data_IF_570276037782
#
_entry.id   IF_570276037782
#
_cell.length_a   1.000
_cell.length_b   1.000
_cell.length_c   1.000
_cell.angle_alpha   90.00
_cell.angle_beta   90.00
_cell.angle_gamma   90.00
#
_symmetry.space_group_name_H-M   'P 1'
#
loop_
_entity.id
_entity.type
_entity.pdbx_description
1 polymer ?
#
# COMPACT_ATOMS: atom_id res chain seq x y z
N UNK A 1 -1.91 -9.77 22.69
CA UNK A 1 -1.99 -10.18 24.75
C UNK A 1 -2.76 -9.59 25.07
N UNK A 2 -3.75 -8.98 24.94
CA UNK A 2 -4.62 -8.22 26.27
C UNK A 2 -6.12 -9.73 26.64
N UNK A 3 -4.83 -11.46 26.24
CA UNK A 3 -6.15 -12.62 26.98
C UNK A 3 -5.29 -12.97 27.80
N UNK A 4 -3.84 -12.72 28.18
CA UNK A 4 -3.22 -13.46 29.62
C UNK A 4 -3.96 -13.01 30.74
N UNK A 5 -4.56 -13.60 31.58
CA UNK A 5 -4.66 -13.19 32.70
C UNK A 5 -3.21 -13.20 33.65
N UNK A 6 -3.28 -12.33 34.51
CA UNK A 6 -2.11 -12.39 35.74
C UNK A 6 -2.09 -13.68 36.45
N UNK A 7 -0.87 -14.09 37.21
CA UNK A 7 -1.37 -15.25 37.76
C UNK A 7 -1.31 -16.55 36.91
N UNK A 8 -1.26 -16.42 35.61
CA UNK A 8 -1.89 -18.14 35.59
C UNK A 8 -0.55 -18.41 34.59
N UNK A 9 -0.10 -19.70 34.61
CA UNK A 9 0.37 -20.36 33.60
C UNK A 9 0.52 -19.97 32.20
N UNK A 10 1.55 -19.94 31.23
CA UNK A 10 1.09 -19.20 30.21
C UNK A 10 3.02 -20.15 29.38
N UNK A 11 2.20 -20.61 28.18
CA UNK A 11 2.74 -21.32 27.55
C UNK A 11 3.44 -20.50 26.26
N UNK A 12 4.51 -19.90 25.41
CA UNK A 12 4.99 -18.84 24.26
C UNK A 12 5.68 -19.59 23.61
N UNK A 13 5.59 -19.49 22.26
CA UNK A 13 6.92 -19.80 21.16
C UNK A 13 7.26 -18.26 20.05
N UNK A 14 8.12 -17.75 20.29
CA UNK A 14 8.82 -16.84 19.33
C UNK A 14 10.25 -16.63 18.98
N UNK A 15 10.38 -15.95 18.69
CA UNK A 15 12.31 -15.13 18.86
C UNK A 15 12.89 -14.40 19.86
N UNK A 16 13.96 -14.53 19.59
CA UNK A 16 14.53 -14.04 21.17
C UNK A 16 14.96 -12.56 20.42
N UNK A 17 14.14 -11.34 20.98
CA UNK A 17 14.55 -9.96 20.18
C UNK A 17 15.59 -9.15 20.88
N UNK A 18 15.36 -9.48 22.13
CA UNK A 18 17.08 -8.72 23.28
C UNK A 18 17.16 -10.07 24.49
N UNK A 19 18.37 -9.63 24.27
CA UNK A 19 19.08 -10.49 25.65
C UNK A 19 19.60 -9.42 26.40
N UNK A 20 19.90 -10.17 28.13
CA UNK A 20 20.26 -9.41 28.74
C UNK A 20 20.71 -10.31 30.29
N UNK A 21 21.76 -10.59 30.77
CA UNK A 21 21.93 -10.90 32.05
C UNK A 21 22.71 -10.36 32.57
N UNK A 22 22.37 -10.64 34.31
CA UNK A 22 22.73 -9.97 35.76
C UNK A 22 22.42 -10.61 36.58
N UNK A 23 23.47 -11.02 37.82
CA UNK A 23 23.28 -11.32 38.41
C UNK A 23 22.19 -12.31 39.14
N UNK A 24 22.78 -13.88 38.25
CA UNK A 24 21.71 -14.86 38.09
C UNK A 24 20.67 -15.18 37.43
N UNK A 25 20.41 -13.89 36.72
CA UNK A 25 18.85 -13.61 36.21
C UNK A 25 19.09 -13.40 34.52
N UNK A 26 18.86 -14.13 33.57
CA UNK A 26 18.74 -13.94 32.35
C UNK A 26 17.22 -13.02 32.21
N UNK A 27 17.41 -11.89 31.58
CA UNK A 27 16.04 -11.39 30.63
C UNK A 27 16.18 -11.77 29.23
N UNK A 28 14.87 -12.21 28.62
CA UNK A 28 14.43 -13.00 27.49
C UNK A 28 13.56 -11.87 26.90
N UNK A 29 13.65 -10.76 26.01
CA UNK A 29 12.36 -9.95 25.10
C UNK A 29 11.93 -11.13 24.10
N UNK A 30 11.02 -12.12 24.23
CA UNK A 30 10.32 -13.39 22.92
C UNK A 30 9.11 -11.92 22.11
N UNK A 31 9.24 -12.11 20.93
CA UNK A 31 8.72 -11.68 19.66
C UNK A 31 7.74 -12.90 19.41
N UNK A 32 6.67 -12.42 18.78
CA UNK A 32 5.96 -13.17 18.17
C UNK A 32 5.19 -12.35 17.13
N UNK A 33 3.83 -13.04 16.77
CA UNK A 33 3.00 -12.01 16.00
C UNK A 33 2.25 -11.21 16.80
N UNK A 34 2.05 -11.57 17.86
CA UNK A 34 0.95 -10.66 18.93
C UNK A 34 1.68 -9.40 19.26
N UNK A 35 3.23 -9.33 19.70
CA UNK A 35 4.27 -8.15 19.83
C UNK A 35 5.56 -9.06 20.39
N UNK A 36 5.44 -8.24 22.21
CA UNK A 36 7.15 -8.49 22.59
C UNK A 36 6.41 -9.47 24.25
N UNK A 37 7.11 -9.84 24.86
CA UNK A 37 7.28 -10.16 26.25
C UNK A 37 8.39 -10.19 26.50
N UNK A 38 8.72 -9.94 27.68
CA UNK A 38 9.68 -9.86 28.66
C UNK A 38 10.01 -11.52 29.68
N UNK A 39 10.97 -12.34 29.37
CA UNK A 39 10.55 -13.54 30.20
C UNK A 39 12.26 -13.25 30.70
N UNK A 40 11.80 -13.72 32.19
CA UNK A 40 12.55 -13.62 33.22
C UNK A 40 13.16 -15.17 33.76
N UNK A 41 14.47 -15.58 34.05
CA UNK A 41 14.80 -16.48 33.85
C UNK A 41 15.75 -16.69 34.82
N UNK A 42 15.37 -17.36 36.45
CA UNK A 42 16.14 -17.28 37.39
C UNK A 42 17.39 -18.73 38.06
N UNK A 43 18.21 -18.17 38.17
CA UNK A 43 18.90 -19.49 37.94
C UNK A 43 18.35 -20.78 39.31
N UNK A 44 18.11 -20.09 40.42
CA UNK A 44 17.47 -20.71 41.41
C UNK A 44 16.10 -21.54 41.07
N UNK A 45 15.26 -20.66 39.90
CA UNK A 45 14.02 -20.98 39.84
C UNK A 45 13.52 -22.07 38.27
N UNK A 46 14.65 -22.40 37.83
CA UNK A 46 14.50 -23.20 36.96
C UNK A 46 15.22 -24.75 36.89
N UNK A 47 15.23 -25.55 35.82
CA UNK A 47 16.71 -26.49 36.26
C UNK A 47 17.74 -26.48 35.32
N UNK A 48 18.58 -27.51 35.58
CA UNK A 48 19.74 -26.60 34.98
C UNK A 48 19.73 -26.76 33.52
N UNK A 49 18.94 -27.63 32.73
CA UNK A 49 18.94 -27.49 31.59
C UNK A 49 18.41 -26.16 30.67
N UNK A 50 16.87 -26.33 31.33
CA UNK A 50 16.53 -24.42 31.36
C UNK A 50 17.04 -23.65 31.33
N UNK A 51 18.32 -23.53 32.61
CA UNK A 51 19.52 -22.24 32.31
C UNK A 51 20.02 -22.26 31.49
N UNK A 52 21.19 -23.64 31.44
CA UNK A 52 22.09 -23.85 30.07
C UNK A 52 21.40 -23.52 28.91
N UNK A 53 20.05 -23.87 28.25
CA UNK A 53 19.56 -23.27 27.38
C UNK A 53 19.49 -21.98 26.86
N UNK A 54 18.84 -21.33 28.12
CA UNK A 54 19.03 -20.11 28.20
C UNK A 54 20.18 -19.22 28.32
N UNK A 55 21.14 -19.30 28.52
CA UNK A 55 22.59 -19.03 28.45
C UNK A 55 23.42 -19.52 26.85
N UNK A 56 22.92 -20.05 26.38
CA UNK A 56 23.16 -20.74 24.98
C UNK A 56 22.51 -19.92 23.86
N UNK A 57 21.52 -19.25 24.49
CA UNK A 57 20.29 -18.60 23.55
C UNK A 57 21.51 -17.19 23.10
N UNK A 58 21.23 -16.55 21.68
CA UNK A 58 21.40 -15.55 20.96
C UNK A 58 20.32 -15.06 20.42
N UNK A 59 20.45 -13.92 20.29
CA UNK A 59 19.06 -12.72 19.65
C UNK A 59 18.64 -13.38 18.27
N UNK A 60 17.47 -13.61 17.75
CA UNK A 60 16.86 -14.36 16.69
C UNK A 60 16.85 -15.65 16.88
N UNK A 61 17.18 -15.96 17.76
CA UNK A 61 17.26 -17.43 18.40
C UNK A 61 15.42 -18.04 18.29
N UNK A 62 15.35 -19.44 17.74
CA UNK A 62 13.26 -19.58 18.25
C UNK A 62 13.05 -20.41 19.46
N UNK A 63 12.96 -19.64 20.16
CA UNK A 63 12.88 -20.62 21.41
C UNK A 63 11.23 -20.85 22.10
N UNK A 64 11.06 -21.77 22.86
CA UNK A 64 9.78 -22.11 23.93
C UNK A 64 9.52 -21.81 25.05
N UNK A 65 9.20 -20.73 25.84
CA UNK A 65 9.36 -20.30 27.24
C UNK A 65 7.70 -20.74 27.84
N UNK A 66 7.95 -21.43 29.34
CA UNK A 66 6.47 -21.83 29.86
C UNK A 66 6.93 -21.06 31.32
N UNK A 67 5.98 -20.53 31.80
CA UNK A 67 6.26 -19.81 33.03
C UNK A 67 5.02 -18.99 33.72
N UNK A 68 4.61 -18.00 34.33
CA UNK A 68 3.61 -17.14 35.00
C UNK A 68 3.94 -16.06 34.68
N UNK A 69 2.49 -15.49 34.44
CA UNK A 69 2.77 -14.01 34.12
C UNK A 69 2.34 -13.21 34.85
N UNK A 70 3.07 -12.56 35.34
CA UNK A 70 3.37 -11.40 35.93
C UNK A 70 2.95 -9.93 35.81
N UNK A 71 2.87 -8.58 36.46
CA UNK A 71 2.53 -7.43 36.49
C UNK A 71 3.93 -7.18 36.54
N UNK A 72 4.40 -6.16 35.86
CA UNK A 72 6.21 -5.44 36.40
C UNK A 72 6.38 -4.36 35.09
N UNK A 73 6.20 -3.38 36.54
CA UNK A 73 6.20 -2.14 35.33
C UNK A 73 7.28 -1.69 34.97
N UNK A 74 8.51 -1.69 34.99
CA UNK A 74 9.31 -2.26 34.33
C UNK A 74 9.60 -2.62 33.18
N UNK A 75 9.26 -3.97 32.44
CA UNK A 75 9.06 -4.27 31.88
C UNK A 75 8.75 -3.80 30.32
N UNK A 76 8.59 -3.74 29.06
CA UNK A 76 8.49 -3.48 28.20
C UNK A 76 7.05 -3.12 27.96
N UNK A 77 6.61 -4.41 28.32
CA UNK A 77 4.90 -4.24 27.59
C UNK A 77 4.00 -4.14 28.91
N UNK A 78 4.67 -3.48 30.82
CA UNK A 78 4.44 -4.12 31.66
C UNK A 78 4.07 -5.11 32.38
N UNK A 79 4.40 -5.91 31.74
CA UNK A 79 4.23 -7.78 32.20
C UNK A 79 5.13 -8.33 31.69
N UNK A 80 5.42 -9.81 32.90
CA UNK A 80 6.88 -10.77 32.37
C UNK A 80 6.06 -11.81 32.86
N UNK A 81 6.97 -12.73 32.13
CA UNK A 81 6.81 -14.13 32.78
C UNK A 81 8.03 -14.78 33.31
N UNK A 82 7.70 -14.80 34.47
CA UNK A 82 8.61 -15.59 35.40
C UNK A 82 8.98 -17.12 34.74
N UNK A 83 9.91 -17.48 34.73
CA UNK A 83 9.95 -18.78 33.43
C UNK A 83 10.17 -20.00 34.58
N UNK A 84 9.73 -20.81 34.12
CA UNK A 84 9.63 -22.47 34.70
C UNK A 84 10.05 -23.57 34.18
N UNK A 85 10.22 -23.12 32.67
CA UNK A 85 10.90 -23.98 31.46
C UNK A 85 11.20 -23.08 30.41
N UNK A 86 12.45 -23.56 30.15
CA UNK A 86 12.80 -22.35 28.47
C UNK A 86 13.88 -24.07 27.85
N UNK A 87 13.73 -23.41 26.84
CA UNK A 87 13.87 -24.51 25.18
C UNK A 87 14.38 -23.78 24.32
N UNK A 88 15.50 -24.00 24.19
CA UNK A 88 16.03 -23.47 22.15
C UNK A 88 15.03 -24.33 21.35
N UNK A 89 14.58 -24.14 20.35
CA UNK A 89 14.01 -24.92 19.12
C UNK A 89 15.02 -24.87 18.03
N UNK A 90 16.01 -23.69 18.22
CA UNK A 90 16.67 -23.42 17.53
C UNK A 90 17.89 -22.44 17.37
N UNK A 91 19.22 -22.12 17.80
CA UNK A 91 20.42 -21.47 18.04
C UNK A 91 20.33 -20.62 17.19
N UNK A 92 20.53 -18.90 16.84
CA UNK A 92 20.97 -18.20 16.19
C UNK A 92 22.55 -18.30 15.67
N UNK A 93 23.17 -18.12 14.89
CA UNK A 93 24.51 -17.94 14.56
C UNK A 93 23.90 -15.88 14.90
N UNK A 94 24.97 -15.13 15.34
CA UNK A 94 25.46 -14.28 15.02
C UNK A 94 24.73 -13.50 14.25
N UNK A 95 23.37 -12.33 14.67
CA UNK A 95 22.56 -11.57 13.57
C UNK A 95 22.98 -10.54 13.00
N UNK A 96 23.06 -10.25 11.83
CA UNK A 96 23.42 -9.51 11.07
C UNK A 96 23.22 -7.82 11.35
N UNK A 97 22.11 -7.66 11.36
CA UNK A 97 21.44 -6.21 11.78
C UNK A 97 21.29 -5.86 13.31
N UNK A 98 22.37 -4.71 13.45
CA UNK A 98 22.48 -3.98 14.81
C UNK A 98 21.38 -3.28 14.53
N UNK A 99 21.71 -2.30 15.77
CA UNK A 99 21.23 -0.92 16.04
C UNK A 99 21.04 0.23 14.88
N UNK A 100 22.47 0.59 14.68
CA UNK A 100 22.86 1.61 13.72
C UNK A 100 23.41 0.84 12.32
N UNK A 101 22.70 0.78 11.53
CA UNK A 101 22.55 0.45 9.98
C UNK A 101 21.65 1.85 8.95
N UNK A 102 22.80 1.05 7.56
CA UNK A 102 22.34 2.38 6.55
C UNK A 102 21.06 1.48 5.57
N UNK A 103 20.68 2.17 5.69
CA UNK A 103 18.87 2.07 4.69
C UNK A 103 19.19 0.74 3.78
N UNK A 104 20.62 1.28 2.58
CA UNK A 104 21.22 0.47 1.49
C UNK A 104 20.88 -1.80 2.26
N UNK A 105 21.80 -1.37 3.71
CA UNK A 105 22.06 -2.31 4.34
C UNK A 105 20.85 -3.05 4.93
N UNK A 106 19.99 -2.48 5.51
CA UNK A 106 18.34 -2.94 5.42
C UNK A 106 17.73 -3.38 4.70
N UNK A 107 17.96 -2.70 3.03
CA UNK A 107 17.32 -3.54 2.00
C UNK A 107 18.03 -4.74 2.10
N UNK A 108 19.27 -4.57 1.33
CA UNK A 108 20.02 -5.77 1.15
C UNK A 108 19.70 -7.10 1.92
N UNK A 109 19.37 -6.68 3.29
CA UNK A 109 18.99 -7.75 4.31
C UNK A 109 17.62 -7.79 4.42
N UNK A 110 16.80 -7.29 3.80
CA UNK A 110 15.41 -7.65 3.86
C UNK A 110 14.42 -8.37 4.27
N UNK A 111 14.75 -9.60 3.97
CA UNK A 111 14.45 -10.85 4.15
C UNK A 111 14.17 -11.15 6.21
N UNK A 112 15.80 -10.71 6.33
CA UNK A 112 15.95 -9.84 7.88
C UNK A 112 15.26 -9.29 8.74
N UNK A 113 15.43 -7.89 7.68
CA UNK A 113 14.77 -6.83 8.14
C UNK A 113 13.32 -6.89 8.47
N UNK A 114 12.54 -7.69 7.38
CA UNK A 114 11.15 -7.74 8.04
C UNK A 114 10.74 -8.90 9.64
N UNK A 115 11.88 -9.07 10.28
CA UNK A 115 11.89 -9.51 11.47
C UNK A 115 11.70 -8.20 12.66
N UNK A 116 12.02 -6.95 12.54
CA UNK A 116 11.71 -5.78 13.01
C UNK A 116 10.68 -5.77 13.33
N UNK A 117 10.30 -4.68 14.61
CA UNK A 117 8.75 -4.36 14.88
C UNK A 117 8.38 -3.06 13.99
N UNK A 118 9.00 -2.30 13.64
CA UNK A 118 8.83 -1.24 12.48
C UNK A 118 8.10 -2.13 11.34
N UNK A 119 8.72 -3.23 10.65
CA UNK A 119 8.49 -3.74 9.48
C UNK A 119 6.90 -4.92 10.03
N UNK A 120 7.08 -5.66 10.95
CA UNK A 120 5.75 -6.58 11.61
C UNK A 120 4.54 -5.33 12.11
N UNK A 121 4.72 -4.47 12.05
CA UNK A 121 3.68 -3.68 12.46
C UNK A 121 2.88 -3.07 11.12
N UNK A 122 4.13 -2.22 10.34
CA UNK A 122 3.58 -2.22 8.78
C UNK A 122 3.07 -3.15 8.29
N UNK A 123 3.67 -4.42 8.20
CA UNK A 123 3.24 -5.51 7.04
C UNK A 123 1.51 -6.20 8.63
N UNK A 124 1.18 -5.83 9.41
CA UNK A 124 -0.36 -5.99 10.15
C UNK A 124 -0.93 -4.97 9.49
N UNK A 125 -0.56 -3.89 10.05
CA UNK A 125 -1.90 -2.63 8.96
C UNK A 125 -1.89 -2.48 7.49
N UNK A 126 -1.27 -2.83 6.41
CA UNK A 126 -0.98 -4.21 5.33
C UNK A 126 -2.08 -4.97 5.00
N UNK A 127 -2.33 -6.04 5.66
CA UNK A 127 -3.36 -7.05 5.97
C UNK A 127 -4.23 -6.18 6.24
N UNK A 128 -4.51 -5.19 7.06
CA UNK A 128 -5.72 -4.97 7.64
C UNK A 128 -6.32 -4.26 6.25
N UNK A 129 -5.30 -3.44 5.70
CA UNK A 129 -5.88 -2.17 4.64
C UNK A 129 -6.15 -2.88 3.24
N UNK A 130 -5.32 -4.47 2.96
CA UNK A 130 -6.50 -5.16 2.12
C UNK A 130 -7.76 -5.80 2.80
N UNK A 131 -7.76 -5.97 3.79
CA UNK A 131 -8.96 -6.46 4.28
C UNK A 131 -10.32 -5.64 4.41
N UNK A 132 -10.00 -4.20 4.38
CA UNK A 132 -11.19 -3.75 4.79
C UNK A 132 -11.51 -3.22 3.51
N UNK A 133 -10.09 -2.59 2.46
CA UNK A 133 -10.83 -2.22 1.01
C UNK A 133 -11.53 -3.52 0.26
N UNK A 134 -11.23 -4.90 0.37
CA UNK A 134 -12.18 -5.89 0.37
C UNK A 134 -13.96 -5.92 1.04
N UNK A 135 -13.73 -5.30 2.34
CA UNK A 135 -15.19 -5.61 3.08
C UNK A 135 -15.86 -3.92 2.35
N UNK A 136 -15.37 -3.39 2.49
CA UNK A 136 -15.86 -1.69 1.79
C UNK A 136 -16.72 -2.42 0.41
N UNK A 137 -16.00 -3.14 -0.48
CA UNK A 137 -16.33 -3.59 -2.22
C UNK A 137 -17.24 -4.18 -1.90
N UNK A 138 -17.47 -5.20 -0.70
CA UNK A 138 -18.20 -6.46 -0.83
C UNK A 138 -19.56 -5.44 -0.73
N UNK A 139 -19.62 -4.72 0.22
CA UNK A 139 -20.91 -3.86 1.00
C UNK A 139 -21.44 -3.18 0.25
N UNK A 140 -20.56 -2.69 -0.95
CA UNK A 140 -20.95 -2.03 -2.60
C UNK A 140 -21.97 -2.97 -3.26
N UNK A 141 -21.79 -4.30 -3.02
CA UNK A 141 -22.14 -5.26 -3.94
C UNK A 141 -21.00 -5.65 -5.28
N UNK A 142 -20.08 -4.80 -5.24
CA UNK A 142 -18.89 -5.35 -6.40
C UNK A 142 -18.41 -6.48 -6.26
N UNK A 143 -17.70 -7.64 -7.56
CA UNK A 143 -17.33 -8.52 -7.55
C UNK A 143 -15.91 -8.21 -7.61
N UNK A 144 -15.06 -9.48 -6.74
CA UNK A 144 -13.37 -9.43 -7.13
C UNK A 144 -13.23 -10.07 -8.16
N UNK A 145 -12.93 -9.60 -9.11
CA UNK A 145 -12.16 -10.60 -10.04
C UNK A 145 -10.83 -10.48 -10.72
N UNK A 146 -10.05 -11.84 -11.34
CA UNK A 146 -8.55 -12.02 -11.25
C UNK A 146 -8.59 -10.93 -12.91
N UNK A 147 -7.93 -10.26 -13.21
CA UNK A 147 -7.20 -9.95 -14.67
C UNK A 147 -5.99 -10.64 -14.99
N UNK A 148 -6.01 -10.97 -15.86
CA UNK A 148 -4.47 -11.55 -16.55
C UNK A 148 -3.10 -10.47 -16.49
N UNK A 149 -2.01 -11.19 -15.61
CA UNK A 149 -0.76 -10.18 -15.35
C UNK A 149 0.02 -9.95 -16.93
N UNK A 150 0.07 -10.69 -17.44
CA UNK A 150 0.67 -11.39 -18.82
C UNK A 150 -0.32 -10.17 -20.36
N UNK A 151 0.08 -9.36 -20.39
CA UNK A 151 -0.43 -8.94 -21.63
C UNK A 151 0.16 -8.38 -23.09
N UNK A 152 -0.23 -8.25 -24.22
CA UNK A 152 0.05 -7.85 -25.54
C UNK A 152 -0.08 -6.07 -25.68
N UNK A 153 -1.05 -5.75 -24.89
CA UNK A 153 -1.76 -4.37 -25.38
C UNK A 153 -1.07 -3.50 -23.70
N UNK A 154 -0.31 -2.08 -24.16
CA UNK A 154 0.08 -1.18 -22.86
C UNK A 154 -1.73 -0.13 -22.82
N UNK A 155 -1.93 0.06 -21.53
CA UNK A 155 -3.03 0.89 -20.85
C UNK A 155 -2.23 2.33 -20.86
N UNK A 156 -1.28 2.35 -20.24
CA UNK A 156 -0.61 3.89 -20.01
C UNK A 156 0.67 4.14 -20.35
N UNK A 157 0.92 4.03 -21.97
CA UNK A 157 2.02 4.43 -23.00
C UNK A 157 3.38 3.19 -22.59
N UNK A 158 3.82 2.85 -23.96
CA UNK A 158 4.58 1.92 -24.50
C UNK A 158 5.59 1.64 -23.99
N UNK A 159 6.58 3.16 -23.61
CA UNK A 159 8.03 3.25 -23.10
C UNK A 159 8.22 2.78 -21.83
N UNK A 160 6.70 2.85 -20.44
CA UNK A 160 7.21 2.06 -19.28
C UNK A 160 6.76 0.62 -19.06
N UNK A 161 6.89 -0.33 -20.35
CA UNK A 161 6.39 -1.77 -19.88
C UNK A 161 7.52 -2.43 -19.82
N UNK A 162 7.71 -3.60 -19.08
CA UNK A 162 8.30 -4.89 -18.85
C UNK A 162 8.32 -5.63 -20.03
N UNK A 163 9.14 -5.64 -21.02
CA UNK A 163 8.97 -6.63 -21.85
C UNK A 163 9.23 -8.04 -21.52
N UNK A 164 8.48 -9.04 -21.80
CA UNK A 164 8.76 -10.47 -21.41
C UNK A 164 9.25 -11.28 -22.47
N UNK A 165 9.42 -12.67 -22.58
CA UNK A 165 9.59 -13.45 -24.04
C UNK A 165 8.30 -14.66 -23.42
N UNK A 166 7.56 -14.31 -24.03
CA UNK A 166 6.35 -15.24 -23.99
C UNK A 166 6.37 -16.68 -25.33
N UNK A 167 6.35 -17.73 -25.25
CA UNK A 167 7.17 -18.68 -25.65
C UNK A 167 7.95 -18.22 -27.12
N UNK A 168 7.25 -18.25 -28.04
CA UNK A 168 8.39 -17.49 -29.46
C UNK A 168 7.31 -16.09 -29.40
N UNK A 169 6.35 -15.45 -29.27
CA UNK A 169 5.90 -13.98 -29.06
C UNK A 169 6.53 -13.30 -27.94
N UNK A 170 6.23 -11.78 -28.15
CA UNK A 170 6.53 -10.79 -26.50
C UNK A 170 4.96 -10.53 -26.25
N UNK A 171 5.08 -10.19 -25.01
CA UNK A 171 4.01 -10.04 -23.96
C UNK A 171 4.97 -9.13 -23.07
N UNK A 172 4.59 -8.38 -22.20
CA UNK A 172 4.72 -7.53 -20.87
C UNK A 172 3.99 -7.65 -19.86
N UNK A 173 5.08 -7.79 -19.13
CA UNK A 173 3.76 -7.15 -17.86
C UNK A 173 2.80 -5.92 -17.50
N UNK A 174 1.95 -5.96 -17.25
CA UNK A 174 0.59 -5.36 -17.14
C UNK A 174 1.01 -3.81 -16.27
N UNK A 175 0.26 -3.21 -17.12
CA UNK A 175 0.55 -1.44 -16.20
C UNK A 175 -0.28 -1.60 -14.91
N UNK A 176 -1.67 -1.80 -15.57
CA UNK A 176 -3.03 -1.84 -15.19
C UNK A 176 -4.24 -2.97 -15.50
N UNK A 177 -4.97 -3.36 -14.67
CA UNK A 177 -6.06 -3.95 -15.05
C UNK A 177 -7.37 -3.48 -15.91
N UNK A 178 -7.63 -2.41 -15.93
CA UNK A 178 -8.44 -1.27 -16.05
C UNK A 178 -9.01 -2.12 -17.28
N UNK A 179 -8.35 -1.81 -18.35
CA UNK A 179 -8.63 -2.68 -20.16
C UNK A 179 -9.76 -3.92 -19.97
N UNK A 180 -9.19 -4.71 -19.07
CA UNK A 180 -9.73 -5.68 -18.73
C UNK A 180 -11.01 -5.79 -17.47
N UNK A 181 -11.45 -5.16 -17.03
CA UNK A 181 -12.31 -4.58 -16.13
C UNK A 181 -13.12 -3.78 -16.63
N UNK A 182 -13.14 -3.47 -17.86
CA UNK A 182 -13.94 -2.90 -18.66
C UNK A 182 -14.72 -3.80 -19.55
N UNK A 183 -13.47 -5.06 -19.73
CA UNK A 183 -14.75 -5.76 -20.35
C UNK A 183 -16.06 -6.56 -19.53
N UNK A 184 -15.08 -6.88 -18.43
CA UNK A 184 -16.16 -7.54 -17.01
C UNK A 184 -16.80 -6.82 -16.40
N UNK A 185 -17.39 -4.96 -16.40
CA UNK A 185 -18.35 -4.62 -16.44
C UNK A 185 -19.68 -4.57 -17.30
N UNK A 186 -19.66 -5.48 -18.32
CA UNK A 186 -20.66 -5.61 -19.54
C UNK A 186 -21.28 -6.96 -18.83
N UNK A 187 -20.82 -7.95 -17.63
CA UNK A 187 -21.48 -8.84 -17.34
C UNK A 187 -21.81 -8.44 -15.83
N UNK A 188 -21.07 -7.75 -15.16
CA UNK A 188 -21.15 -7.59 -13.63
C UNK A 188 -21.45 -6.04 -13.24
N UNK A 189 -21.03 -5.23 -14.06
CA UNK A 189 -21.78 -3.80 -13.86
C UNK A 189 -20.62 -3.38 -12.91
N UNK A 190 -20.33 -4.21 -11.88
CA UNK A 190 -19.45 -3.42 -11.00
C UNK A 190 -18.48 -4.17 -10.49
N UNK A 191 -17.07 -4.05 -10.73
CA UNK A 191 -16.03 -5.21 -10.76
C UNK A 191 -14.61 -4.42 -9.98
N UNK A 192 -14.13 -4.97 -9.14
CA UNK A 192 -13.00 -4.57 -8.65
C UNK A 192 -11.92 -5.77 -8.72
N UNK A 193 -10.88 -5.35 -8.31
CA UNK A 193 -9.31 -6.20 -8.44
C UNK A 193 -8.12 -5.37 -7.67
N UNK A 194 -7.62 -6.48 -6.67
CA UNK A 194 -6.27 -5.81 -5.94
C UNK A 194 -5.39 -7.15 -6.20
N UNK A 195 -4.56 -6.26 -7.56
CA UNK A 195 -3.45 -7.14 -8.31
C UNK A 195 -2.14 -6.29 -8.77
N UNK A 196 -1.22 -7.21 -8.68
CA UNK A 196 0.16 -6.55 -9.28
C UNK A 196 -0.01 -5.72 -10.29
N UNK A 197 0.58 -4.47 -10.64
CA UNK A 197 0.86 -3.61 -11.61
C UNK A 197 2.40 -3.35 -11.62
N UNK A 198 3.19 -3.02 -12.60
CA UNK A 198 4.30 -3.14 -13.10
C UNK A 198 4.58 -1.55 -14.22
N UNK A 199 5.68 -1.02 -13.41
CA UNK A 199 6.01 -0.02 -14.44
C UNK A 199 7.90 0.09 -14.38
N UNK A 200 8.44 0.09 -15.68
CA UNK A 200 9.66 0.12 -16.23
C UNK A 200 9.93 1.57 -15.63
N UNK A 201 9.61 2.60 -14.93
CA UNK A 201 10.08 4.09 -14.61
C UNK A 201 11.35 4.07 -14.30
N UNK A 202 12.18 4.61 -14.96
CA UNK A 202 13.55 5.18 -14.22
C UNK A 202 13.34 5.86 -13.95
N UNK A 203 12.57 6.13 -12.37
CA UNK A 203 12.38 7.03 -11.21
C UNK A 203 13.30 6.86 -10.06
N UNK A 204 13.66 7.66 -9.23
CA UNK A 204 14.28 7.32 -8.33
C UNK A 204 13.81 8.07 -7.31
N UNK A 205 12.12 8.43 -7.02
CA UNK A 205 11.81 9.35 -5.97
C UNK A 205 10.75 8.44 -4.78
N UNK A 206 11.09 8.99 -3.85
CA UNK A 206 10.56 8.41 -2.56
C UNK A 206 8.88 7.67 -2.72
N UNK A 207 8.44 7.54 -3.80
CA UNK A 207 7.02 7.12 -4.59
C UNK A 207 6.64 6.58 -5.13
N UNK A 208 7.73 5.99 -6.16
CA UNK A 208 7.77 4.83 -7.18
C UNK A 208 8.84 3.59 -6.72
N UNK A 209 7.68 2.48 -7.36
CA UNK A 209 8.06 1.15 -7.55
C UNK A 209 7.66 0.42 -8.67
N UNK A 210 9.12 0.13 -9.29
CA UNK A 210 8.62 -0.80 -10.19
C UNK A 210 7.77 -2.27 -10.42
N UNK A 211 7.29 -2.77 -8.90
CA UNK A 211 5.96 -3.21 -8.67
C UNK A 211 5.15 -2.93 -7.86
N UNK A 212 4.08 -2.65 -7.57
CA UNK A 212 3.15 -2.44 -6.82
C UNK A 212 1.81 -3.38 -6.66
N UNK A 213 1.02 -3.22 -5.19
CA UNK A 213 -0.15 -3.34 -5.42
C UNK A 213 -1.25 -2.96 -5.82
N UNK A 214 -2.01 -2.75 -6.89
CA UNK A 214 -2.92 -1.64 -7.17
C UNK A 214 -4.66 -2.28 -7.07
N UNK A 215 -5.13 -1.51 -6.01
CA UNK A 215 -6.72 -1.74 -6.27
C UNK A 215 -7.56 -1.02 -7.56
N UNK A 216 -7.68 -1.22 -8.33
CA UNK A 216 -8.34 -0.82 -9.56
C UNK A 216 -9.92 -1.39 -9.56
N UNK A 217 -10.99 -0.38 -9.62
CA UNK A 217 -12.22 -0.32 -9.88
C UNK A 217 -12.84 -0.08 -11.33
N UNK A 218 -14.00 -0.49 -11.64
CA UNK A 218 -14.69 0.17 -13.00
C UNK A 218 -16.00 -0.32 -12.93
N UNK A 219 -17.21 0.68 -13.17
CA UNK A 219 -18.41 0.57 -12.74
C UNK A 219 -19.04 1.04 -14.11
N UNK A 220 -19.78 0.23 -14.51
CA UNK A 220 -21.16 0.84 -15.83
C UNK A 220 -21.90 1.60 -15.22
N UNK A 221 -22.75 2.59 -15.65
CA UNK A 221 -23.36 3.73 -15.73
C UNK A 221 -23.21 5.06 -14.76
N UNK A 222 -21.76 4.60 -14.14
CA UNK A 222 -21.04 5.79 -13.55
C UNK A 222 -20.41 6.80 -13.96
N UNK A 223 -20.25 8.30 -13.97
CA UNK A 223 -20.08 9.06 -14.59
C UNK A 223 -18.34 9.52 -13.41
N UNK A 224 -17.99 10.63 -13.64
CA UNK A 224 -16.75 10.98 -13.08
C UNK A 224 -16.91 11.40 -11.61
N UNK A 225 -18.34 12.07 -11.51
CA UNK A 225 -18.95 12.72 -10.54
C UNK A 225 -19.30 11.88 -9.14
N UNK A 226 -19.43 10.27 -9.51
CA UNK A 226 -20.11 9.66 -9.23
C UNK A 226 -19.29 8.39 -8.56
N UNK A 227 -18.10 8.34 -9.74
CA UNK A 227 -16.73 7.92 -9.25
C UNK A 227 -15.84 8.47 -8.38
N UNK A 228 -15.82 9.96 -8.18
CA UNK A 228 -14.94 10.76 -6.88
C UNK A 228 -15.71 10.70 -5.57
N UNK A 229 -17.17 10.43 -5.43
CA UNK A 229 -18.36 10.40 -3.82
C UNK A 229 -17.62 8.69 -3.92
N UNK A 230 -17.53 7.86 -4.71
CA UNK A 230 -17.21 6.73 -4.52
C UNK A 230 -15.66 6.00 -3.97
N UNK A 231 -14.59 7.00 -4.32
CA UNK A 231 -13.29 7.17 -3.70
C UNK A 231 -13.22 7.49 -2.65
N UNK A 232 -14.17 8.55 -2.12
CA UNK A 232 -14.45 9.56 -1.11
C UNK A 232 -14.93 8.67 -0.14
N UNK A 233 -15.51 7.84 -0.10
CA UNK A 233 -16.54 6.89 0.71
C UNK A 233 -15.57 5.67 0.94
N UNK A 234 -14.60 5.12 0.21
CA UNK A 234 -13.74 4.02 0.33
C UNK A 234 -12.61 4.77 1.14
N UNK A 235 -12.42 5.70 0.89
CA UNK A 235 -11.02 5.98 1.68
C UNK A 235 -11.28 6.06 3.65
N UNK A 236 -12.25 7.07 3.49
CA UNK A 236 -13.09 7.32 4.32
C UNK A 236 -13.35 6.03 5.43
N UNK A 237 -14.03 5.10 4.70
CA UNK A 237 -14.12 3.51 5.18
C UNK A 237 -13.11 3.19 5.81
N UNK A 238 -12.18 2.99 4.71
CA UNK A 238 -10.88 2.67 5.33
C UNK A 238 -9.95 3.07 6.59
N UNK A 239 -9.84 4.42 6.59
CA UNK A 239 -9.33 5.45 7.37
C UNK A 239 -9.98 4.84 8.91
N UNK A 240 -11.56 4.63 8.77
CA UNK A 240 -12.14 4.81 10.36
C UNK A 240 -11.79 3.52 10.66
N UNK A 241 -11.89 2.36 9.75
CA UNK A 241 -11.41 1.08 10.05
C UNK A 241 -10.38 1.08 10.97
N UNK A 242 -9.26 1.48 9.86
CA UNK A 242 -7.76 1.08 10.53
C UNK A 242 -7.44 2.68 11.82
N UNK A 243 -8.49 3.25 11.97
CA UNK A 243 -8.37 4.26 13.52
C UNK A 243 -9.04 3.57 14.60
N UNK A 244 -9.27 2.15 14.55
CA UNK A 244 -9.61 1.42 15.71
C UNK A 244 -8.47 0.62 16.01
N UNK A 245 -7.09 0.41 15.59
CA UNK A 245 -6.27 -0.26 15.63
C UNK A 245 -5.34 0.99 16.49
N UNK A 246 -6.11 1.20 17.38
CA UNK A 246 -4.95 2.32 18.16
C UNK A 246 -3.25 1.90 18.49
N UNK A 247 -3.01 0.63 18.65
CA UNK A 247 -1.91 0.29 19.27
C UNK A 247 -0.71 0.21 18.21
N UNK A 248 -1.33 0.00 16.97
CA UNK A 248 -0.42 -0.36 16.07
C UNK A 248 -0.42 1.44 15.39
N UNK A 249 -1.08 2.19 15.39
CA UNK A 249 -0.93 3.33 14.87
C UNK A 249 -0.04 4.37 16.37
N UNK A 250 -0.53 3.90 17.21
CA UNK A 250 0.80 4.79 17.93
C UNK A 250 2.21 4.65 18.05
N UNK A 251 2.51 3.74 17.48
CA UNK A 251 3.70 2.71 17.33
C UNK A 251 4.36 3.63 16.22
N UNK A 252 3.69 4.34 15.23
CA UNK A 252 4.18 4.77 14.01
C UNK A 252 3.65 6.93 14.33
N UNK A 253 3.30 6.70 15.72
CA UNK A 253 2.78 8.14 16.23
C UNK A 253 2.22 8.91 15.53
N UNK A 254 1.00 7.83 14.94
CA UNK A 254 -0.07 8.45 14.39
C UNK A 254 -1.14 8.64 15.21
N UNK A 255 -2.40 9.66 15.36
CA UNK A 255 -3.27 9.97 15.63
C UNK A 255 -4.63 9.20 15.36
N UNK A 256 -4.98 8.56 15.93
CA UNK A 256 -6.40 7.84 15.82
C UNK A 256 -7.43 8.82 15.38
N UNK A 257 -6.93 10.09 16.09
CA UNK A 257 -8.38 11.16 16.10
C UNK A 257 -8.14 11.72 14.43
N UNK A 258 -7.33 11.45 13.76
CA UNK A 258 -6.99 11.96 12.29
C UNK A 258 -7.54 11.23 11.49
N UNK A 259 -7.19 9.86 11.57
CA UNK A 259 -7.83 9.03 10.09
C UNK A 259 -9.39 9.37 10.69
N UNK A 260 -9.79 9.02 11.98
CA UNK A 260 -11.21 9.32 12.35
C UNK A 260 -11.60 10.64 11.42
N UNK A 261 -11.09 11.72 11.29
CA UNK A 261 -11.47 13.13 11.04
C UNK A 261 -11.54 12.98 9.47
N UNK A 262 -10.93 11.69 8.61
CA UNK A 262 -10.99 11.56 7.00
C UNK A 262 -12.36 11.17 6.64
N UNK A 263 -13.01 12.44 6.32
CA UNK A 263 -14.65 12.25 6.02
C UNK A 263 -14.89 13.01 5.01
N UNK A 264 -15.55 12.26 3.87
CA UNK A 264 -16.77 13.22 2.76
C UNK A 264 -16.99 14.64 3.13
N UNK A 265 -17.43 15.76 2.80
CA UNK A 265 -16.81 15.64 1.30
C UNK A 265 -15.24 16.34 1.27
N UNK A 266 -14.53 16.00 0.60
CA UNK A 266 -12.96 16.04 0.11
C UNK A 266 -12.82 17.73 -1.05
N UNK A 267 -12.13 18.12 -0.54
CA UNK A 267 -12.07 19.42 -1.52
C UNK A 267 -11.95 19.10 -2.68
N UNK A 268 -11.70 20.04 -3.81
CA UNK A 268 -11.80 20.04 -4.98
C UNK A 268 -11.60 21.13 -5.74
N UNK A 269 -10.37 20.82 -6.59
CA UNK A 269 -9.45 22.49 -7.45
C UNK A 269 -9.32 21.33 -8.65
N UNK A 270 -9.71 22.88 -9.75
CA UNK A 270 -9.21 22.37 -10.83
C UNK A 270 -7.92 21.92 -11.46
N UNK A 271 -7.42 21.87 -12.41
CA UNK A 271 -6.37 21.66 -12.32
C UNK A 271 -5.47 23.48 -12.96
N UNK A 272 -6.55 24.31 -13.37
CA UNK A 272 -5.98 25.12 -13.69
C UNK A 272 -5.97 26.08 -12.03
N UNK A 273 -6.81 26.27 -11.33
CA UNK A 273 -6.72 26.48 -10.23
C UNK A 273 -5.50 25.74 -9.15
N UNK A 274 -4.99 24.49 -9.54
CA UNK A 274 -3.71 24.13 -8.68
C UNK A 274 -2.47 25.12 -9.52
N UNK A 275 -2.11 25.01 -10.99
CA UNK A 275 -1.60 25.89 -11.75
C UNK A 275 -1.46 27.48 -10.60
N UNK A 276 -2.45 28.46 -10.80
CA UNK A 276 -2.71 29.38 -9.87
C UNK A 276 -1.77 29.48 -8.66
N UNK A 277 -2.71 28.17 -7.97
CA UNK A 277 -1.58 28.01 -6.73
C UNK A 277 -0.51 28.08 -6.84
N UNK A 278 0.01 27.19 -7.65
CA UNK A 278 1.30 26.50 -7.45
C UNK A 278 2.32 28.22 -8.37
N UNK A 279 1.94 28.82 -8.77
CA UNK A 279 2.09 30.38 -9.46
C UNK A 279 2.43 31.19 -8.18
N UNK A 280 1.33 31.30 -7.43
CA UNK A 280 1.23 32.55 -6.23
C UNK A 280 2.18 31.76 -4.90
N UNK A 281 2.26 30.73 -5.09
CA UNK A 281 3.79 30.53 -4.28
C UNK A 281 5.05 29.88 -4.94
N UNK A 282 5.65 31.12 -5.94
CA UNK A 282 6.54 31.25 -6.79
C UNK A 282 7.01 30.06 -7.94
N UNK A 283 6.15 29.35 -8.03
CA UNK A 283 6.61 27.97 -8.89
C UNK A 283 5.98 28.19 -10.04
N UNK A 284 6.91 28.64 -11.31
CA UNK A 284 6.32 29.60 -12.67
C UNK A 284 5.74 27.98 -13.23
N UNK A 285 4.50 28.33 -13.46
CA UNK A 285 4.12 26.34 -14.38
C UNK A 285 2.53 27.69 -15.42
N UNK A 286 2.75 27.10 -16.43
CA UNK A 286 1.47 27.40 -17.62
C UNK A 286 1.03 26.09 -18.21
N UNK A 287 -0.24 26.99 -18.32
CA UNK A 287 -0.72 25.22 -19.32
C UNK A 287 0.03 24.07 -20.13
N UNK A 288 -0.36 23.03 -19.58
CA UNK A 288 0.50 22.24 -20.23
C UNK A 288 1.12 21.19 -19.61
N UNK A 289 1.65 22.54 -18.25
CA UNK A 289 3.22 21.68 -17.69
C UNK A 289 2.68 20.51 -16.62
N UNK A 290 3.22 19.86 -16.61
CA UNK A 290 2.85 18.72 -15.73
C UNK A 290 3.22 19.27 -14.15
N UNK A 291 2.13 18.41 -13.13
CA UNK A 291 2.15 18.46 -11.72
C UNK A 291 2.99 17.32 -10.72
N UNK A 292 4.57 17.18 -10.87
CA UNK A 292 5.08 17.12 -10.51
C UNK A 292 5.34 16.48 -9.16
N UNK A 293 6.23 15.64 -8.61
CA UNK A 293 5.47 15.07 -7.05
C UNK A 293 5.76 16.60 -6.36
N UNK A 294 7.27 17.24 -6.11
CA UNK A 294 7.03 18.05 -5.74
C UNK A 294 5.83 19.36 -5.70
N UNK A 295 5.70 19.67 -6.99
CA UNK A 295 4.12 20.55 -6.90
C UNK A 295 3.18 20.34 -6.11
N UNK A 296 2.83 18.47 -6.29
CA UNK A 296 1.89 18.05 -5.14
C UNK A 296 1.63 18.01 -3.54
N UNK A 297 3.46 18.03 -3.45
CA UNK A 297 3.62 17.82 -1.80
C UNK A 297 3.20 19.47 -1.43
N UNK A 298 3.68 20.65 -2.50
CA UNK A 298 3.37 22.16 -2.12
C UNK A 298 1.61 21.80 -1.93
N UNK A 299 1.04 21.65 -3.07
CA UNK A 299 -0.70 21.67 -2.62
C UNK A 299 -1.08 20.95 -2.02
N UNK A 300 -0.79 20.35 -1.50
CA UNK A 300 -1.23 19.40 -0.55
C UNK A 300 -0.47 19.46 1.56
N UNK A 301 0.47 19.88 0.91
CA UNK A 301 1.15 20.32 2.48
C UNK A 301 -0.05 20.82 3.97
N UNK A 302 -0.57 21.78 3.27
CA UNK A 302 -1.43 22.52 4.37
C UNK A 302 -2.70 21.78 4.70
N UNK A 303 -3.21 20.97 4.14
CA UNK A 303 -4.49 19.96 3.90
C UNK A 303 -3.99 18.83 4.56
N UNK A 304 -5.45 19.12 5.61
CA UNK A 304 -6.14 17.65 6.65
C UNK A 304 -6.44 17.21 5.51
N UNK A 305 -7.27 17.18 4.87
CA UNK A 305 -8.13 15.51 4.06
C UNK A 305 -7.33 15.57 2.77
N UNK A 306 -7.31 14.19 2.08
CA UNK A 306 -7.32 14.09 0.85
C UNK A 306 -8.02 15.36 -0.19
N UNK A 307 -7.17 15.69 -1.20
CA UNK A 307 -7.87 16.69 -2.06
C UNK A 307 -8.22 16.46 -3.80
N UNK A 308 -8.79 16.60 -4.45
CA UNK A 308 -9.28 16.29 -5.83
C UNK A 308 -8.80 17.34 -6.95
N UNK A 309 -7.89 16.87 -7.79
CA UNK A 309 -6.82 17.39 -8.92
C UNK A 309 -8.26 16.95 -10.50
N UNK A 310 -9.09 17.97 -10.61
CA UNK A 310 -10.21 17.28 -11.35
C UNK A 310 -10.12 18.38 -13.32
N UNK A 311 -10.73 18.30 -14.06
CA UNK A 311 -10.26 18.73 -15.11
C UNK A 311 -9.03 19.62 -16.01
N UNK A 312 -8.14 18.17 -15.73
CA UNK A 312 -7.09 18.47 -16.82
C UNK A 312 -7.23 18.30 -18.41
N UNK A 313 -5.98 19.12 -18.89
CA UNK A 313 -6.12 19.20 -20.18
C UNK A 313 -5.75 17.69 -20.64
N UNK A 314 -6.71 17.39 -21.69
CA UNK A 314 -7.18 16.28 -22.64
C UNK A 314 -6.11 15.59 -23.35
N UNK A 315 -4.96 16.50 -23.36
CA UNK A 315 -3.53 16.19 -24.33
C UNK A 315 -2.77 15.68 -23.33
N UNK A 316 -2.92 15.69 -22.20
CA UNK A 316 -1.97 15.46 -21.02
C UNK A 316 -2.54 13.60 -20.44
N UNK A 317 -3.85 13.63 -20.48
CA UNK A 317 -3.88 12.14 -20.14
C UNK A 317 -4.17 10.67 -20.84
N UNK A 318 -4.42 9.54 -20.85
CA UNK A 318 -4.61 8.50 -20.92
C UNK A 318 -5.87 8.70 -22.54
N UNK A 319 -5.43 7.60 -23.79
CA UNK A 319 -6.19 7.63 -24.96
C UNK A 319 -7.73 7.47 -24.42
N UNK A 320 -7.87 6.38 -23.53
CA UNK A 320 -9.39 5.76 -22.72
C UNK A 320 -9.92 6.64 -22.19
N UNK A 321 -9.71 8.12 -21.76
CA UNK A 321 -9.99 8.85 -21.25
C UNK A 321 -11.52 10.20 -22.03
N UNK A 322 -12.74 10.19 -21.32
CA UNK A 322 -13.65 10.88 -22.02
C UNK A 322 -13.49 12.36 -21.74
N UNK A 323 -13.58 13.00 -22.77
CA UNK A 323 -13.52 14.51 -23.09
C UNK A 323 -14.79 15.26 -22.50
N UNK A 324 -14.42 16.08 -21.37
CA UNK A 324 -15.48 17.06 -21.31
C UNK A 324 -16.62 17.54 -22.46
N UNK A 325 -17.61 17.37 -22.15
CA UNK A 325 -18.49 17.42 -23.64
C UNK A 325 -18.92 19.16 -23.61
N UNK A 326 -18.79 19.43 -22.82
CA UNK A 326 -18.58 21.16 -22.18
C UNK A 326 -17.36 21.87 -22.71
N UNK A 327 -16.48 21.18 -22.76
CA UNK A 327 -14.84 21.80 -22.86
C UNK A 327 -14.41 20.68 -23.67
N UNK A 328 -14.51 20.48 -24.82
CA UNK A 328 -13.40 19.09 -25.15
C UNK A 328 -11.55 19.16 -25.11
N UNK A 329 -10.85 20.34 -24.51
CA UNK A 329 -10.12 20.35 -24.68
C UNK A 329 -9.89 19.90 -23.08
N UNK A 330 -10.13 19.44 -22.24
CA UNK A 330 -10.66 18.55 -20.79
C UNK A 330 -10.77 17.41 -21.09
N UNK A 331 -10.65 16.46 -19.83
CA UNK A 331 -10.58 15.06 -19.71
C UNK A 331 -12.01 15.25 -18.59
N UNK A 332 -12.44 14.15 -18.47
CA UNK A 332 -13.45 13.76 -17.26
C UNK A 332 -12.83 12.57 -16.15
N UNK A 333 -11.73 13.67 -15.89
CA UNK A 333 -10.91 12.57 -14.94
C UNK A 333 -10.83 13.37 -13.81
N UNK A 334 -9.98 13.30 -12.66
CA UNK A 334 -9.89 13.75 -11.45
C UNK A 334 -8.54 12.53 -10.68
N UNK A 335 -7.74 12.85 -9.93
CA UNK A 335 -6.33 12.53 -9.50
C UNK A 335 -6.42 12.87 -7.86
N UNK A 336 -6.94 11.85 -6.88
CA UNK A 336 -6.70 11.92 -5.42
C UNK A 336 -5.84 12.08 -4.38
N UNK A 337 -5.16 13.59 -4.22
CA UNK A 337 -3.86 13.48 -4.22
C UNK A 337 -4.05 13.89 -2.22
N UNK A 338 -3.17 13.05 -1.29
CA UNK A 338 -3.07 12.53 0.18
C UNK A 338 -2.65 13.91 0.23
N UNK A 339 -3.38 13.81 2.00
CA UNK A 339 -2.52 15.66 2.30
C UNK A 339 -1.17 15.00 2.91
N UNK A 340 -0.69 16.72 3.70
CA UNK A 340 0.54 16.29 4.42
C UNK A 340 1.81 16.19 3.15
N UNK A 341 1.50 16.77 2.17
CA UNK A 341 2.75 16.42 0.54
C UNK A 341 2.97 15.05 1.00
N UNK A 342 1.85 13.99 1.00
CA UNK A 342 2.01 12.38 0.47
C UNK A 342 1.63 12.19 -1.17
N UNK A 343 1.32 13.31 -2.15
CA UNK A 343 0.67 13.91 -3.41
C UNK A 343 -0.44 12.20 -3.69
N UNK A 344 -0.20 12.14 -5.08
CA UNK A 344 -1.31 10.98 -5.63
C UNK A 344 -1.65 9.59 -5.16
N UNK A 345 -2.57 9.51 -4.58
CA UNK A 345 -2.71 7.98 -4.28
C UNK A 345 -3.82 7.21 -5.15
N UNK A 346 -4.73 7.78 -6.15
CA UNK A 346 -5.63 7.50 -6.84
C UNK A 346 -5.62 8.44 -8.40
N UNK A 347 -5.92 7.84 -8.92
CA UNK A 347 -5.73 8.31 -10.36
C UNK A 347 -7.43 7.59 -11.04
N UNK A 348 -8.07 8.43 -11.64
CA UNK A 348 -9.66 8.11 -12.13
C UNK A 348 -10.21 8.77 -13.29
N UNK A 349 -11.35 8.24 -13.68
CA UNK A 349 -11.98 8.88 -15.32
C UNK A 349 -12.90 8.12 -15.56
N UNK A 350 -13.87 8.98 -16.40
CA UNK A 350 -14.99 8.39 -17.20
C UNK A 350 -14.15 7.83 -18.37
N UNK A 351 -14.52 6.44 -18.69
CA UNK A 351 -14.43 6.17 -20.04
C UNK A 351 -14.94 6.39 -21.41
N UNK A 352 -14.46 6.62 -22.56
CA UNK A 352 -14.78 6.66 -23.88
C UNK A 352 -15.65 5.48 -23.94
N UNK A 353 -17.03 5.68 -24.13
CA UNK A 353 -17.63 4.40 -24.36
C UNK A 353 -17.97 4.21 -25.88
N UNK A 354 -18.61 5.50 -26.92
CA UNK A 354 -18.82 5.74 -27.79
C UNK A 354 -17.41 5.13 -29.32
N UNK A 355 -17.84 4.08 -29.93
CA UNK A 355 -16.99 3.75 -31.11
C UNK A 355 -16.11 4.75 -31.80
N UNK A 356 -16.84 5.42 -32.24
CA UNK A 356 -16.40 6.80 -32.88
C UNK A 356 -15.29 7.57 -32.43
N UNK A 357 -15.51 8.02 -30.93
CA UNK A 357 -15.00 8.99 -30.22
C UNK A 357 -13.38 8.21 -29.82
N UNK A 358 -13.56 6.60 -29.74
CA UNK A 358 -12.21 5.68 -28.59
C UNK A 358 -11.55 5.78 -30.30
N UNK A 359 -11.80 5.40 -31.37
CA UNK A 359 -11.11 5.46 -33.10
C UNK A 359 -10.57 6.69 -33.53
N UNK A 360 -11.23 7.58 -32.85
CA UNK A 360 -10.54 9.12 -32.96
C UNK A 360 -9.58 9.16 -31.88
N UNK A 361 -9.76 8.44 -30.62
CA UNK A 361 -8.51 8.91 -29.96
C UNK A 361 -7.42 7.97 -30.12
N UNK A 362 -7.75 6.98 -30.34
CA UNK A 362 -6.64 5.97 -31.12
C UNK A 362 -5.60 6.70 -31.74
N UNK A 363 -6.08 7.46 -32.71
CA UNK A 363 -5.99 8.08 -33.92
C UNK A 363 -4.40 9.43 -33.35
N UNK A 364 -5.47 9.80 -32.64
CA UNK A 364 -4.56 10.66 -31.84
C UNK A 364 -3.69 10.53 -31.45
N UNK A 365 -3.60 9.64 -30.29
CA UNK A 365 -2.68 9.28 -29.70
C UNK A 365 -1.33 7.89 -30.76
N UNK A 366 -2.02 7.84 -31.73
CA UNK A 366 -0.99 7.23 -32.89
C UNK A 366 -0.97 5.82 -32.25
N UNK A 367 -1.80 4.96 -31.63
CA UNK A 367 -2.31 3.82 -30.94
C UNK A 367 -2.61 3.04 -32.30
N UNK A 368 -2.02 1.59 -32.82
CA UNK A 368 -2.38 0.96 -33.56
C UNK A 368 -3.66 0.07 -32.99
N UNK A 369 -5.11 0.48 -33.95
CA UNK A 369 -5.81 -0.33 -33.68
C UNK A 369 -6.02 -1.84 -33.54
N UNK A 370 -4.77 -2.66 -34.18
CA UNK A 370 -5.06 -4.17 -34.18
C UNK A 370 -4.43 -4.90 -33.00
N UNK A 371 -3.90 -4.14 -31.90
CA UNK A 371 -3.42 -4.05 -30.64
C UNK A 371 -4.69 -4.22 -29.37
N UNK A 372 -5.63 -3.16 -30.07
CA UNK A 372 -6.50 -2.58 -29.09
C UNK A 372 -8.15 -3.50 -29.67
N UNK A 373 -8.34 -4.30 -30.96
CA UNK A 373 -9.41 -4.67 -31.38
C UNK A 373 -10.67 -5.16 -30.70
N UNK A 374 -10.08 -6.08 -29.08
CA UNK A 374 -10.93 -6.57 -28.23
C UNK A 374 -11.17 -5.76 -27.46
N UNK A 375 -10.17 -4.47 -27.24
CA UNK A 375 -10.99 -3.18 -26.51
C UNK A 375 -12.00 -2.26 -27.65
N UNK A 376 -11.88 -2.69 -28.66
CA UNK A 376 -12.19 -1.85 -29.55
C UNK A 376 -14.28 -2.53 -29.94
N UNK A 377 -14.20 -3.84 -29.96
CA UNK A 377 -15.36 -4.50 -29.98
C UNK A 377 -16.28 -4.98 -28.80
N UNK A 378 -15.68 -3.94 -27.63
CA UNK A 378 -16.42 -3.39 -26.77
C UNK A 378 -17.40 -2.08 -27.02
N UNK A 379 -16.74 -1.53 -27.81
CA UNK A 379 -17.58 0.10 -28.25
C UNK A 379 -18.81 -0.70 -29.17
N UNK A 380 -18.47 -1.64 -30.04
CA UNK A 380 -19.33 -2.12 -30.99
C UNK A 380 -20.68 -2.96 -30.67
N UNK A 381 -20.31 -3.87 -29.27
CA UNK A 381 -21.39 -4.82 -28.84
C UNK A 381 -21.80 -3.91 -27.66
N UNK A 382 -22.90 -3.11 -27.67
CA UNK A 382 -24.12 -2.78 -26.55
C UNK A 382 -22.63 -1.94 -25.48
N UNK A 383 -22.03 -0.84 -26.07
CA UNK A 383 -21.30 -0.15 -24.56
C UNK A 383 -22.58 0.63 -24.21
N UNK A 384 -21.86 0.89 -23.01
CA UNK A 384 -22.64 1.86 -21.96
C UNK A 384 -21.45 3.02 -20.95
N UNK A 385 -21.88 4.30 -20.56
CA UNK A 385 -20.86 5.09 -20.15
C UNK A 385 -20.53 4.61 -18.76
N UNK A 386 -19.62 4.62 -18.65
CA UNK A 386 -18.84 3.97 -17.30
C UNK A 386 -17.65 4.72 -17.09
N UNK A 387 -16.97 4.53 -15.42
CA UNK A 387 -15.81 5.51 -14.66
C UNK A 387 -15.25 4.19 -14.15
N UNK A 388 -14.16 4.54 -13.74
CA UNK A 388 -13.29 3.84 -12.58
C UNK A 388 -12.05 4.45 -12.76
N UNK A 389 -11.02 3.91 -11.27
CA UNK A 389 -10.24 4.17 -10.95
C UNK A 389 -9.01 3.02 -10.34
N UNK A 390 -8.10 3.75 -10.57
CA UNK A 390 -7.09 2.83 -9.53
C UNK A 390 -6.09 3.54 -8.23
N UNK A 391 -5.77 3.02 -7.27
CA UNK A 391 -5.42 3.17 -6.37
C UNK A 391 -3.87 2.56 -5.64
N UNK A 392 -2.82 2.99 -5.43
CA UNK A 392 -1.74 2.42 -5.35
C UNK A 392 -1.88 2.23 -3.54
N UNK A 393 -1.67 0.95 -3.06
CA UNK A 393 -1.92 0.54 -1.95
C UNK A 393 -0.72 0.78 -1.46
N UNK A 394 0.65 0.79 -1.84
CA UNK A 394 1.63 1.51 -1.03
C UNK A 394 1.71 2.95 -0.94
N UNK A 395 1.12 3.24 -1.59
CA UNK A 395 1.02 5.14 -1.44
C UNK A 395 -0.21 5.53 -0.50
N UNK A 396 -1.08 4.74 -0.25
CA UNK A 396 -2.02 4.75 0.98
C UNK A 396 -1.34 4.30 1.86
N UNK A 397 -0.81 3.00 1.46
CA UNK A 397 -0.16 2.55 3.15
C UNK A 397 1.11 3.81 3.77
N UNK A 398 1.70 4.36 2.84
CA UNK A 398 2.75 5.70 2.99
C UNK A 398 1.75 6.68 3.92
N UNK A 399 1.07 7.15 3.25
CA UNK A 399 0.31 8.51 3.91
C UNK A 399 -0.33 7.98 5.02
N UNK A 400 -1.47 7.57 5.37
CA UNK A 400 -1.89 6.70 6.52
C UNK A 400 -0.73 6.70 7.92
N UNK A 401 0.70 5.88 7.28
CA UNK A 401 1.11 5.39 8.50
C UNK A 401 2.61 7.21 8.26
N UNK A 402 2.34 8.02 7.47
CA UNK A 402 3.28 8.92 7.67
C UNK A 402 4.83 8.30 6.99
N UNK A 403 4.84 6.92 6.28
CA UNK A 403 6.48 6.53 6.62
C UNK A 403 7.07 7.85 4.92
N UNK A 404 8.28 7.55 5.28
CA UNK A 404 9.33 8.66 5.01
C UNK A 404 9.29 7.81 3.16
N UNK A 405 9.46 6.86 3.32
CA UNK A 405 9.66 5.89 1.58
C UNK A 405 8.84 4.80 1.42
N UNK A 406 8.05 4.91 0.14
CA UNK A 406 7.00 4.01 -0.30
C UNK A 406 7.94 2.37 0.07
N UNK A 407 9.23 2.34 -0.14
CA UNK A 407 9.83 0.99 0.35
C UNK A 407 9.28 0.04 1.33
N UNK A 408 9.02 1.00 2.63
CA UNK A 408 8.53 0.74 3.52
C UNK A 408 7.24 -0.19 3.59
N UNK A 409 6.49 0.23 2.80
CA UNK A 409 5.07 -0.07 2.27
C UNK A 409 4.81 -1.31 2.10
N UNK A 410 5.63 -2.05 1.13
CA UNK A 410 5.90 -3.55 0.77
C UNK A 410 6.87 -4.46 1.70
N UNK A 411 6.46 -5.60 1.56
CA UNK A 411 7.33 -6.32 1.98
C UNK A 411 8.78 -6.65 1.17
N UNK A 412 8.94 -6.73 0.09
CA UNK A 412 10.01 -7.15 -0.83
C UNK A 412 9.83 -5.72 -1.75
N UNK A 413 10.57 -4.52 -1.73
CA UNK A 413 10.30 -3.55 -2.95
C UNK A 413 11.25 -3.63 -3.90
N UNK A 414 10.52 -3.90 -5.51
CA UNK A 414 11.25 -3.75 -6.45
C UNK A 414 11.36 -2.22 -6.70
N UNK A 415 12.76 -2.08 -7.32
CA UNK A 415 12.97 -0.48 -7.91
C UNK A 415 13.67 -0.02 -8.47
N UNK A 416 14.56 0.66 -9.38
CA UNK A 416 15.31 0.92 -10.69
C UNK A 416 16.80 -0.59 -10.26
N UNK A 417 17.44 -0.93 -9.21
CA UNK A 417 18.22 -1.19 -8.97
C UNK A 417 18.58 -2.29 -8.06
N UNK A 418 17.17 -2.53 -7.88
CA UNK A 418 16.97 -3.69 -7.10
C UNK A 418 15.91 -4.59 -7.56
N UNK A 419 16.22 -6.07 -7.50
CA UNK A 419 15.36 -6.84 -7.96
C UNK A 419 15.02 -8.30 -6.62
N UNK A 420 16.28 -8.43 -6.13
CA UNK A 420 16.17 -9.09 -4.47
C UNK A 420 16.94 -8.67 -3.53
N UNK A 421 16.65 -8.84 -2.38
CA UNK A 421 15.91 -10.08 -2.05
C UNK A 421 14.17 -10.05 -1.88
#
# INVERSE_FOLDING_TARGET
>A
MAKLQVGKKVKIKGWVYRKRSSGGLIFVIVRNSEGIIQSVIAKDKVDEKSWKEANATDIESSVEVEGVLQKEERAPTGYEIKVEKFRNIAIAQPFPITEYQSEDFLLDNRHLWLRSLKMQNIMKIRALVFKYFREFFEKQKFYEVSPPIITKAGCEGGSTLFPIKYFDDKAYLTQSSQLYLEVLITSLEKVYCIAPSFRAEKSRTVKHLAEYWHLEAEMAYFNNEQNMKLQEKMISYVCQKIAKHEELLNFFKVEASYLKSIKPPFKRITYEEALDFLNSHGIKKKWLDDIGAEDEKILTKDEDKPVFIYAWPYKMKAFYMARDPKNPELALCADLQAPHGHGEIIGGSERIWKLEELLNSLKEFKLNEKDYYWYIDLRKYGSVPHSGFGLGIERFIKWILNLNHIRDAIPFPRVINRVEP
#
